data_IF_483934895156
#
_entry.id   IF_483934895156
#
_cell.length_a   1.000
_cell.length_b   1.000
_cell.length_c   1.000
_cell.angle_alpha   90.00
_cell.angle_beta   90.00
_cell.angle_gamma   90.00
#
_symmetry.space_group_name_H-M   'P 1'
#
loop_
_entity.id
_entity.type
_entity.pdbx_description
1 polymer ?
#
# COMPACT_ATOMS: atom_id res chain seq x y z
N UNK A 1 73.17 -43.14 26.98
CA UNK A 1 71.82 -43.92 27.47
C UNK A 1 70.87 -44.11 26.36
N UNK A 2 70.02 -45.08 26.27
CA UNK A 2 69.14 -45.43 25.78
C UNK A 2 68.05 -44.33 25.05
N UNK A 3 67.06 -44.31 23.73
CA UNK A 3 66.47 -44.97 23.62
C UNK A 3 65.48 -44.57 22.04
N UNK A 4 65.61 -45.18 21.13
CA UNK A 4 64.95 -44.96 19.91
C UNK A 4 63.31 -44.46 20.17
N UNK A 5 62.54 -44.24 19.51
CA UNK A 5 61.11 -44.32 18.49
C UNK A 5 60.98 -42.99 18.04
N UNK A 6 60.88 -42.95 16.58
CA UNK A 6 60.04 -43.62 15.62
C UNK A 6 58.80 -42.19 15.37
N UNK A 7 58.77 -42.12 14.43
CA UNK A 7 57.85 -41.88 13.08
C UNK A 7 57.22 -40.97 12.42
N UNK A 8 56.65 -40.51 11.60
CA UNK A 8 56.04 -39.51 10.65
C UNK A 8 55.59 -38.28 11.07
N UNK A 9 55.22 -37.62 10.42
CA UNK A 9 55.12 -37.07 8.86
C UNK A 9 54.13 -35.92 9.01
N UNK A 10 54.06 -34.92 7.95
CA UNK A 10 52.73 -34.08 7.17
C UNK A 10 53.45 -32.72 7.03
N UNK A 11 53.70 -32.58 5.49
CA UNK A 11 54.12 -31.43 5.45
C UNK A 11 53.58 -29.74 5.60
N UNK A 12 54.29 -28.91 5.21
CA UNK A 12 53.76 -27.26 4.83
C UNK A 12 52.86 -27.34 4.21
N UNK A 13 51.77 -27.08 3.84
CA UNK A 13 51.08 -26.47 2.99
C UNK A 13 51.44 -24.31 3.32
N UNK A 14 51.14 -23.94 2.15
CA UNK A 14 51.41 -22.89 1.24
C UNK A 14 49.72 -22.15 1.99
N UNK A 15 49.61 -21.41 3.19
CA UNK A 15 48.35 -20.47 3.18
C UNK A 15 48.35 -19.58 2.52
N UNK A 16 47.85 -19.61 1.22
CA UNK A 16 47.30 -18.54 0.71
C UNK A 16 46.88 -17.57 1.18
N UNK A 17 47.44 -16.05 1.40
CA UNK A 17 46.81 -14.96 1.76
C UNK A 17 45.64 -14.63 1.39
N UNK A 18 44.42 -14.49 2.43
CA UNK A 18 43.39 -14.34 1.80
C UNK A 18 43.25 -13.16 2.22
N UNK A 19 42.94 -12.00 1.04
CA UNK A 19 42.99 -10.92 1.00
C UNK A 19 41.71 -10.37 1.88
N UNK A 20 41.92 -9.78 2.78
CA UNK A 20 41.03 -8.82 3.84
C UNK A 20 40.22 -7.92 3.28
N UNK A 21 39.16 -8.07 2.73
CA UNK A 21 38.20 -6.64 1.86
C UNK A 21 38.00 -6.27 2.87
N UNK A 22 38.10 -5.10 2.34
CA UNK A 22 38.57 -3.85 3.01
C UNK A 22 36.86 -3.40 3.41
N UNK A 23 36.81 -2.47 4.55
CA UNK A 23 35.27 -2.04 5.14
C UNK A 23 35.17 -0.77 4.17
N UNK A 24 34.30 -1.05 3.07
CA UNK A 24 33.34 -0.54 2.39
C UNK A 24 33.04 0.95 3.29
N UNK A 25 33.21 2.37 3.26
CA UNK A 25 32.20 3.28 4.40
C UNK A 25 31.28 3.57 4.36
N UNK A 26 30.66 2.64 4.92
CA UNK A 26 29.02 2.34 5.18
C UNK A 26 28.62 4.13 6.19
N UNK A 27 28.94 5.21 4.77
CA UNK A 27 28.21 6.34 4.85
C UNK A 27 27.20 6.73 3.89
N UNK A 28 26.31 6.19 3.33
CA UNK A 28 25.24 6.95 2.18
C UNK A 28 24.53 7.81 3.14
N UNK A 29 25.08 9.08 3.06
CA UNK A 29 24.42 10.13 3.95
C UNK A 29 23.18 10.22 2.95
N UNK A 30 21.94 9.90 3.87
CA UNK A 30 20.71 9.97 4.08
C UNK A 30 20.08 11.53 3.92
N UNK A 31 20.40 11.97 2.54
CA UNK A 31 20.16 12.83 1.80
C UNK A 31 18.47 13.07 1.26
N UNK A 32 17.55 13.44 2.61
CA UNK A 32 15.86 13.79 1.87
C UNK A 32 15.96 14.53 0.77
N UNK A 33 14.74 14.03 0.27
CA UNK A 33 14.71 14.39 -1.49
C UNK A 33 13.51 14.83 -1.03
N UNK A 34 13.00 15.88 -1.91
CA UNK A 34 10.81 16.55 -1.99
C UNK A 34 10.75 15.40 -3.24
N UNK A 35 11.12 15.40 -4.06
CA UNK A 35 11.03 14.30 -5.10
C UNK A 35 11.02 13.09 -5.43
N UNK A 36 10.71 12.20 -5.78
CA UNK A 36 10.38 10.63 -6.19
C UNK A 36 11.66 10.32 -6.90
N UNK A 37 12.47 9.68 -6.74
CA UNK A 37 13.38 9.09 -7.48
C UNK A 37 13.79 8.59 -8.67
N UNK A 38 14.14 9.29 -9.47
CA UNK A 38 13.68 9.19 -10.98
C UNK A 38 14.40 7.99 -11.92
N UNK A 39 14.95 6.90 -11.13
CA UNK A 39 15.28 5.78 -11.53
C UNK A 39 15.41 4.54 -10.62
N UNK A 40 14.71 3.53 -10.87
CA UNK A 40 14.83 2.13 -9.47
C UNK A 40 16.29 1.98 -9.36
N UNK A 41 16.51 1.09 -8.70
CA UNK A 41 17.96 0.54 -8.95
C UNK A 41 17.76 -0.40 -9.98
N UNK A 42 19.49 -1.18 -9.84
CA UNK A 42 19.99 -2.22 -11.03
C UNK A 42 18.75 -3.53 -10.81
N UNK A 43 18.56 -3.89 -11.75
CA UNK A 43 17.94 -5.30 -11.57
C UNK A 43 18.16 -6.43 -11.06
N UNK A 44 19.44 -6.45 -10.99
CA UNK A 44 20.34 -7.27 -10.12
C UNK A 44 20.74 -6.96 -8.58
N UNK A 45 20.11 -5.81 -8.20
CA UNK A 45 20.31 -5.17 -6.74
C UNK A 45 20.02 -5.91 -6.09
N UNK A 46 20.75 -6.24 -4.64
CA UNK A 46 20.13 -7.16 -3.37
C UNK A 46 18.76 -6.02 -3.34
N UNK A 47 18.12 -6.47 -1.72
CA UNK A 47 17.02 -6.20 -1.48
C UNK A 47 17.15 -4.38 -0.97
N UNK A 48 18.66 -4.24 0.09
CA UNK A 48 18.94 -3.07 0.60
C UNK A 48 18.85 -2.13 -0.69
N UNK A 49 19.29 -1.66 -1.66
CA UNK A 49 19.01 -0.92 -2.49
C UNK A 49 17.45 -0.49 -2.86
N UNK A 50 16.83 -1.19 -3.20
CA UNK A 50 15.50 -1.08 -3.33
C UNK A 50 14.21 -0.52 -2.24
N UNK A 51 14.57 -1.38 -0.80
CA UNK A 51 14.10 -0.73 0.48
C UNK A 51 14.65 0.91 0.51
N UNK A 52 15.75 1.48 0.10
CA UNK A 52 16.16 2.74 0.00
C UNK A 52 15.55 3.39 -0.76
N UNK A 53 15.10 3.03 -1.92
CA UNK A 53 14.45 3.45 -3.19
C UNK A 53 13.27 3.86 -2.56
N UNK A 54 12.31 2.77 -1.88
CA UNK A 54 10.64 2.96 -1.63
C UNK A 54 11.09 3.90 -0.55
N UNK A 55 12.12 4.07 0.96
CA UNK A 55 12.05 4.83 1.80
C UNK A 55 12.36 5.90 1.20
N UNK A 56 12.61 6.28 -0.15
CA UNK A 56 12.97 8.26 -1.02
C UNK A 56 11.69 8.51 -1.27
N UNK A 57 10.98 7.19 -1.92
CA UNK A 57 9.55 7.33 -2.70
C UNK A 57 8.86 7.53 -1.09
N UNK A 58 8.80 7.20 -0.28
CA UNK A 58 7.62 7.20 0.77
C UNK A 58 8.15 8.80 0.97
N UNK A 59 9.05 9.46 1.80
CA UNK A 59 9.70 10.45 1.69
C UNK A 59 9.10 11.58 1.10
N UNK A 60 9.18 11.72 0.03
CA UNK A 60 9.01 12.46 -1.26
C UNK A 60 7.65 12.22 -1.65
N UNK A 61 6.06 11.34 -1.71
CA UNK A 61 4.96 11.34 -1.43
C UNK A 61 4.92 12.14 -0.13
N UNK A 62 5.43 11.18 0.73
CA UNK A 62 4.52 12.57 2.02
C UNK A 62 4.77 13.90 2.57
N UNK A 63 5.93 14.32 1.23
CA UNK A 63 6.31 15.95 1.70
C UNK A 63 5.19 17.02 1.27
N UNK A 64 5.68 18.12 2.08
CA UNK A 64 4.56 18.94 2.07
C UNK A 64 3.93 19.25 0.60
N UNK A 65 2.65 19.36 -0.11
CA UNK A 65 2.85 19.72 -2.06
C UNK A 65 2.52 21.25 -1.26
N UNK A 66 2.89 21.48 -2.69
CA UNK A 66 2.91 23.05 -3.29
C UNK A 66 0.90 22.92 -3.59
N UNK A 67 0.58 24.47 -2.77
CA UNK A 67 -0.71 24.67 -2.78
C UNK A 67 -1.34 25.24 -4.34
N UNK A 68 -2.86 24.50 -4.23
CA UNK A 68 -2.77 24.47 -6.06
C UNK A 68 -2.14 23.80 -6.70
N UNK A 69 -1.16 23.01 -6.52
CA UNK A 69 -0.34 22.24 -7.52
C UNK A 69 -0.60 20.75 -7.44
N UNK A 70 -1.25 19.68 -7.68
CA UNK A 70 -1.51 18.71 -7.00
C UNK A 70 -0.36 17.84 -7.57
N UNK A 71 0.34 17.07 -6.51
CA UNK A 71 1.31 16.13 -6.74
C UNK A 71 2.39 16.57 -6.61
N UNK A 72 3.03 17.92 -7.30
CA UNK A 72 4.07 18.72 -6.95
C UNK A 72 4.37 19.36 -5.49
N UNK A 73 5.78 18.78 -5.18
CA UNK A 73 6.35 18.87 -3.80
C UNK A 73 6.23 20.40 -3.75
N UNK A 74 6.43 21.34 -2.35
CA UNK A 74 7.05 22.12 -1.85
C UNK A 74 8.46 21.88 -1.53
N UNK A 75 9.45 21.96 -2.33
CA UNK A 75 10.50 21.95 -1.72
C UNK A 75 11.33 22.95 -0.78
N UNK A 76 10.50 24.31 -0.92
CA UNK A 76 11.23 25.23 0.36
C UNK A 76 10.94 24.11 1.44
N UNK A 77 9.69 23.80 1.28
CA UNK A 77 9.31 22.94 3.23
C UNK A 77 9.92 21.76 3.65
N UNK A 78 9.88 21.67 4.95
CA UNK A 78 10.59 20.29 5.52
C UNK A 78 9.60 19.41 5.75
N UNK A 79 9.75 17.95 5.28
CA UNK A 79 9.04 16.61 6.14
C UNK A 79 8.08 17.46 7.56
N UNK A 80 7.13 17.30 7.62
CA UNK A 80 6.20 17.14 8.52
C UNK A 80 5.34 18.42 8.66
N UNK A 81 5.99 19.41 7.91
CA UNK A 81 4.97 20.46 7.81
C UNK A 81 3.57 20.63 7.93
N UNK A 82 3.19 21.77 8.26
CA UNK A 82 1.47 21.92 8.05
C UNK A 82 1.15 21.58 5.93
N UNK A 83 -0.09 21.24 6.32
CA UNK A 83 -1.09 21.17 5.04
C UNK A 83 -0.53 19.73 4.46
N UNK A 84 -1.77 19.77 3.22
CA UNK A 84 -1.17 18.34 2.73
C UNK A 84 0.09 17.73 2.16
N UNK A 85 -0.04 16.63 2.09
CA UNK A 85 1.05 15.77 1.49
C UNK A 85 1.10 15.66 -0.05
N UNK A 86 2.22 15.59 -0.95
CA UNK A 86 2.22 15.36 -2.13
C UNK A 86 0.91 14.16 -2.65
N UNK A 87 1.51 13.10 -2.16
CA UNK A 87 -0.01 11.74 -2.54
C UNK A 87 -1.52 12.37 -1.61
N UNK A 88 -1.42 12.87 -0.63
CA UNK A 88 -2.59 13.31 -0.21
C UNK A 88 -3.49 13.98 -1.30
N UNK A 89 -2.69 14.83 -2.28
CA UNK A 89 -3.49 15.60 -2.94
C UNK A 89 -3.83 15.17 -4.45
N UNK A 90 -3.14 13.54 -4.48
CA UNK A 90 -3.40 12.97 -5.82
C UNK A 90 -5.34 12.82 -6.06
N UNK A 91 -5.51 12.69 -7.14
CA UNK A 91 -7.00 12.24 -7.12
C UNK A 91 -7.04 10.06 -7.29
N UNK A 92 -8.40 10.30 -6.21
CA UNK A 92 -9.34 9.50 -5.28
C UNK A 92 -9.65 8.48 -6.92
N UNK A 93 -9.94 7.28 -6.48
CA UNK A 93 -10.78 6.58 -7.72
C UNK A 93 -11.82 6.97 -7.98
N UNK A 94 -12.91 7.82 -6.90
CA UNK A 94 -14.00 8.81 -6.84
C UNK A 94 -13.42 9.89 -7.56
N UNK A 95 -12.45 10.67 -7.74
CA UNK A 95 -12.31 12.04 -8.20
C UNK A 95 -12.19 11.28 -9.84
N UNK A 96 -11.80 10.20 -10.30
CA UNK A 96 -11.01 10.02 -11.41
C UNK A 96 -12.31 8.98 -12.09
N UNK A 97 -12.89 8.33 -11.45
CA UNK A 97 -13.80 7.47 -12.53
C UNK A 97 -15.59 7.74 -11.89
N UNK A 98 -15.58 8.97 -12.36
CA UNK A 98 -16.88 9.34 -12.37
C UNK A 98 -18.35 8.83 -12.43
N UNK A 99 -19.21 8.84 -12.08
CA UNK A 99 -20.60 8.29 -12.41
C UNK A 99 -21.36 8.55 -13.44
N UNK A 100 -21.87 7.67 -14.45
CA UNK A 100 -22.36 7.87 -16.19
C UNK A 100 -21.09 7.58 -17.00
N UNK A 101 -19.44 7.37 -16.45
CA UNK A 101 -18.55 7.82 -17.31
C UNK A 101 -18.73 9.24 -17.77
N UNK A 102 -18.39 10.08 -16.96
CA UNK A 102 -18.43 11.61 -17.31
C UNK A 102 -16.34 11.66 -17.19
N UNK A 103 -16.76 12.79 -17.71
CA UNK A 103 -15.24 13.11 -17.87
C UNK A 103 -14.66 13.40 -17.07
N UNK A 104 -13.68 13.33 -16.11
CA UNK A 104 -13.39 13.92 -14.18
C UNK A 104 -12.75 15.07 -14.64
N UNK A 105 -12.01 15.93 -15.98
CA UNK A 105 -11.76 17.06 -16.25
C UNK A 105 -10.23 17.48 -15.84
N UNK A 106 -10.18 18.36 -15.64
CA UNK A 106 -8.48 18.87 -15.54
C UNK A 106 -7.61 17.65 -14.18
N UNK A 107 -6.41 17.68 -14.22
CA UNK A 107 -5.66 17.54 -13.30
C UNK A 107 -5.68 18.21 -11.71
N UNK A 108 -5.63 19.48 -12.04
CA UNK A 108 -5.27 20.43 -11.19
C UNK A 108 -6.73 21.15 -10.75
N UNK A 109 -7.61 20.24 -10.18
CA UNK A 109 -8.77 20.64 -9.70
C UNK A 109 -8.29 20.76 -8.04
N UNK A 110 -9.39 22.12 -7.58
CA UNK A 110 -10.03 22.04 -6.04
C UNK A 110 -10.08 21.19 -4.97
N UNK A 111 -8.95 20.70 -4.30
CA UNK A 111 -9.09 19.63 -3.46
C UNK A 111 -10.93 19.74 -2.52
N UNK A 112 -11.34 18.20 -2.50
CA UNK A 112 -12.48 17.59 -2.20
C UNK A 112 -12.42 17.21 -0.98
N UNK A 113 -13.47 17.31 -0.31
CA UNK A 113 -13.27 16.35 0.68
C UNK A 113 -13.21 14.77 0.81
N UNK A 114 -12.36 14.08 1.02
CA UNK A 114 -11.94 13.22 0.79
C UNK A 114 -13.30 12.06 2.11
N UNK A 115 -13.86 11.01 1.00
CA UNK A 115 -14.32 10.29 1.63
C UNK A 115 -14.15 8.93 1.62
N UNK A 116 -14.23 7.86 2.17
CA UNK A 116 -13.21 6.88 2.65
C UNK A 116 -13.96 5.52 3.13
N UNK A 117 -14.09 4.58 2.88
CA UNK A 117 -15.03 3.43 2.97
C UNK A 117 -14.11 2.37 3.90
N UNK A 118 -15.01 1.21 4.14
CA UNK A 118 -14.69 -0.08 4.87
C UNK A 118 -14.45 -0.45 3.57
N UNK A 119 -13.08 -2.00 3.69
CA UNK A 119 -13.11 -3.09 2.92
C UNK A 119 -14.90 -3.28 2.65
N UNK A 120 -15.38 -3.45 1.10
CA UNK A 120 -16.96 -4.26 1.30
C UNK A 120 -16.90 -4.59 0.00
N UNK A 121 -16.20 -6.34 -0.14
CA UNK A 121 -16.93 -6.90 -0.66
C UNK A 121 -18.36 -7.07 -1.08
N UNK A 122 -19.41 -6.67 -0.41
CA UNK A 122 -20.24 -6.60 -0.97
C UNK A 122 -21.03 -5.38 -2.04
N UNK A 123 -20.09 -4.66 -1.52
CA UNK A 123 -20.40 -3.52 -3.35
C UNK A 123 -20.03 -3.62 -4.48
N UNK A 124 -19.51 -5.05 -4.50
CA UNK A 124 -18.81 -5.26 -5.78
C UNK A 124 -19.76 -6.41 -6.71
N UNK A 125 -20.70 -7.00 -5.69
CA UNK A 125 -21.48 -7.95 -6.44
C UNK A 125 -22.66 -7.69 -7.06
N UNK A 126 -23.19 -6.58 -7.00
CA UNK A 126 -24.05 -5.84 -8.25
C UNK A 126 -23.82 -5.55 -9.34
N UNK A 127 -22.10 -6.01 -10.15
CA UNK A 127 -21.97 -6.41 -11.49
C UNK A 127 -22.04 -8.29 -11.43
N UNK A 128 -22.65 -8.31 -12.26
CA UNK A 128 -22.25 -10.56 -12.55
C UNK A 128 -21.09 -11.20 -12.80
N UNK A 129 -20.28 -9.89 -12.22
CA UNK A 129 -18.52 -10.44 -12.34
C UNK A 129 -17.92 -10.62 -11.49
N UNK A 130 -18.19 -11.74 -10.79
CA UNK A 130 -17.15 -11.91 -9.50
C UNK A 130 -16.22 -12.54 -9.29
N UNK A 131 -15.42 -12.12 -9.96
CA UNK A 131 -13.64 -12.05 -9.28
C UNK A 131 -13.62 -10.46 -9.63
N UNK A 132 -12.57 -10.38 -8.63
CA UNK A 132 -11.48 -8.95 -8.27
C UNK A 132 -11.87 -7.42 -7.97
N UNK A 133 -12.39 -7.56 -6.86
CA UNK A 133 -11.21 -6.91 -6.36
C UNK A 133 -10.81 -7.17 -4.98
N UNK A 134 -9.87 -8.16 -4.80
CA UNK A 134 -9.35 -8.50 -3.41
C UNK A 134 -8.77 -7.41 -2.78
N UNK A 135 -9.72 -6.17 -2.64
CA UNK A 135 -9.07 -4.86 -2.03
C UNK A 135 -8.69 -5.77 -0.38
N UNK A 136 -7.55 -6.09 0.45
CA UNK A 136 -7.44 -6.55 1.62
C UNK A 136 -8.34 -7.86 1.88
N UNK A 137 -7.95 -8.84 1.70
CA UNK A 137 -8.75 -10.33 1.95
C UNK A 137 -8.92 -10.28 3.42
N UNK A 138 -10.42 -10.48 3.49
CA UNK A 138 -10.78 -10.86 4.80
C UNK A 138 -12.27 -9.91 5.15
N UNK A 139 -12.83 -9.92 6.61
CA UNK A 139 -13.59 -8.99 6.85
C UNK A 139 -13.55 -7.88 7.44
N UNK A 140 -14.10 -7.49 8.83
CA UNK A 140 -13.86 -6.02 9.46
C UNK A 140 -12.91 -6.46 9.68
N UNK A 141 -12.16 -5.19 9.93
CA UNK A 141 -10.96 -5.01 10.78
C UNK A 141 -11.23 -3.77 11.29
N UNK A 142 -11.40 -4.16 12.46
CA UNK A 142 -11.53 -3.35 13.75
C UNK A 142 -10.40 -2.99 14.62
N UNK A 143 -10.15 -1.44 15.08
CA UNK A 143 -8.59 -1.06 16.23
C UNK A 143 -9.17 -1.69 17.39
N UNK A 144 -8.22 -1.47 18.69
CA UNK A 144 -8.48 -1.63 20.25
C UNK A 144 -9.39 -0.62 20.63
N UNK A 145 -9.47 0.49 19.71
CA UNK A 145 -10.63 1.17 20.32
C UNK A 145 -12.29 1.05 19.95
N UNK A 146 -12.52 0.10 18.69
CA UNK A 146 -13.63 -0.56 18.64
C UNK A 146 -14.03 0.14 17.58
N UNK A 147 -13.05 0.86 16.68
CA UNK A 147 -13.38 1.55 15.57
C UNK A 147 -13.24 1.12 13.94
N UNK A 148 -13.67 0.61 12.89
CA UNK A 148 -13.31 0.22 11.72
C UNK A 148 -12.23 0.65 10.93
N UNK A 149 -11.41 0.22 10.17
CA UNK A 149 -10.12 0.62 9.77
C UNK A 149 -10.90 0.81 8.22
N UNK A 150 -10.33 2.37 7.85
CA UNK A 150 -11.09 2.41 6.76
C UNK A 150 -9.51 2.68 5.04
N UNK A 151 -10.69 2.91 4.12
CA UNK A 151 -8.87 2.90 2.84
C UNK A 151 -9.62 3.93 1.85
N UNK A 152 -8.73 3.74 1.68
CA UNK A 152 -8.44 5.00 0.15
C UNK A 152 -7.33 4.66 -1.08
N UNK A 153 -7.70 4.64 -2.38
CA UNK A 153 -7.08 4.95 -3.58
C UNK A 153 -7.19 5.65 -4.20
N UNK A 154 -5.70 6.21 -4.94
CA UNK A 154 -5.37 7.20 -5.30
C UNK A 154 -4.17 7.23 -6.09
N UNK A 155 -4.36 7.66 -7.09
CA UNK A 155 -2.92 7.57 -8.21
C UNK A 155 -2.43 8.93 -8.90
N UNK A 156 -1.32 9.36 -8.68
CA UNK A 156 -0.47 10.09 -9.39
C UNK A 156 -1.22 10.80 -10.88
N UNK A 157 -0.58 11.82 -11.56
CA UNK A 157 -0.91 12.64 -12.66
C UNK A 157 -0.73 11.98 -13.76
N UNK A 158 0.80 11.02 -13.67
CA UNK A 158 0.88 10.36 -15.13
C UNK A 158 -0.04 9.38 -14.81
N UNK A 159 -0.92 8.25 -14.13
CA UNK A 159 -1.84 8.00 -13.80
C UNK A 159 -3.10 8.28 -14.56
N UNK A 160 -3.32 9.17 -14.02
CA UNK A 160 -4.64 9.92 -14.57
C UNK A 160 -4.36 10.50 -15.51
N UNK A 161 -3.34 11.05 -16.54
CA UNK A 161 -3.43 11.33 -17.62
C UNK A 161 -3.28 10.00 -18.62
N UNK A 162 -3.10 9.40 -18.23
CA UNK A 162 -3.20 7.68 -18.91
C UNK A 162 -4.38 7.69 -19.13
N UNK A 163 -5.31 7.18 -18.18
CA UNK A 163 -6.69 7.35 -17.70
C UNK A 163 -7.30 7.64 -19.06
N UNK A 164 -7.44 9.28 -18.42
CA UNK A 164 -8.24 10.37 -19.14
C UNK A 164 -8.00 10.04 -20.33
N UNK A 165 -6.25 10.28 -20.83
CA UNK A 165 -6.39 10.23 -22.75
C UNK A 165 -6.57 9.44 -23.14
N UNK A 166 -6.86 8.02 -22.74
CA UNK A 166 -7.61 6.77 -23.32
C UNK A 166 -9.13 6.80 -23.43
N UNK A 167 -9.62 7.30 -22.01
CA UNK A 167 -11.39 7.41 -21.95
C UNK A 167 -11.09 6.04 -21.22
N UNK A 168 -10.18 5.60 -20.12
CA UNK A 168 -10.10 4.46 -19.78
C UNK A 168 -11.48 4.38 -18.19
N UNK A 169 -11.54 5.71 -18.01
CA UNK A 169 -12.68 6.12 -17.40
C UNK A 169 -13.80 5.35 -17.36
N UNK A 170 -14.29 5.02 -18.55
CA UNK A 170 -15.34 4.91 -19.16
C UNK A 170 -15.53 3.30 -19.25
N UNK A 171 -16.39 2.45 -19.05
CA UNK A 171 -16.23 1.09 -18.65
C UNK A 171 -16.19 0.07 -20.20
N UNK A 172 -17.03 0.54 -21.08
CA UNK A 172 -17.66 0.60 -22.53
C UNK A 172 -16.36 0.46 -23.37
N UNK A 173 -15.34 1.41 -22.79
CA UNK A 173 -14.17 1.83 -23.54
C UNK A 173 -12.66 0.72 -23.53
N UNK A 174 -12.83 0.82 -21.57
CA UNK A 174 -11.71 -0.05 -21.05
C UNK A 174 -12.13 -1.71 -21.39
N UNK A 175 -13.02 -2.04 -21.14
CA UNK A 175 -13.58 -3.31 -21.38
C UNK A 175 -13.38 -3.83 -22.66
N UNK A 176 -12.83 -2.70 -23.58
CA UNK A 176 -12.16 -3.61 -25.00
C UNK A 176 -11.02 -3.56 -25.18
N UNK A 177 -10.25 -2.78 -24.38
CA UNK A 177 -8.56 -2.74 -24.26
C UNK A 177 -7.90 -3.79 -24.16
N UNK A 178 -7.07 -4.19 -25.05
CA UNK A 178 -6.45 -5.46 -24.74
C UNK A 178 -5.03 -5.12 -24.81
N UNK A 179 -4.52 -4.30 -24.46
CA UNK A 179 -2.83 -3.33 -24.24
C UNK A 179 -2.44 -2.62 -23.60
N UNK A 180 -3.61 -2.47 -22.28
CA UNK A 180 -3.25 -1.87 -21.21
C UNK A 180 -1.82 -1.69 -21.05
N UNK A 181 -0.92 -0.36 -20.99
CA UNK A 181 0.32 -0.27 -20.49
C UNK A 181 0.68 0.79 -19.90
N UNK A 182 0.85 1.03 -18.49
CA UNK A 182 0.95 2.45 -18.11
C UNK A 182 2.66 2.37 -18.51
N UNK A 183 2.91 3.97 -18.88
CA UNK A 183 4.06 4.79 -18.64
C UNK A 183 5.23 4.29 -17.36
N UNK A 184 6.41 4.45 -17.75
CA UNK A 184 6.89 5.09 -16.18
C UNK A 184 6.53 6.39 -15.70
N UNK A 185 6.86 6.31 -14.38
CA UNK A 185 6.47 7.17 -13.51
C UNK A 185 5.30 7.11 -13.21
N UNK A 186 4.56 6.50 -12.96
CA UNK A 186 3.44 6.30 -12.66
C UNK A 186 3.07 5.94 -11.20
N UNK A 187 1.92 5.80 -10.46
CA UNK A 187 2.32 5.76 -8.78
C UNK A 187 0.64 5.45 -8.45
N UNK A 188 0.59 4.46 -8.24
CA UNK A 188 -0.83 4.43 -7.09
C UNK A 188 -0.55 4.12 -5.89
N UNK A 189 -1.19 4.58 -5.12
CA UNK A 189 -1.24 4.45 -3.41
C UNK A 189 -2.53 4.09 -2.87
N UNK A 190 -2.52 2.87 -2.27
CA UNK A 190 -3.62 2.38 -1.39
C UNK A 190 -3.25 2.51 -0.05
N UNK A 191 -4.17 3.07 0.64
CA UNK A 191 -4.12 3.53 2.53
C UNK A 191 -5.01 2.79 2.95
N UNK A 192 -4.72 2.27 4.66
CA UNK A 192 -5.32 2.20 5.58
C UNK A 192 -5.13 3.62 6.38
N UNK A 193 -6.63 3.34 7.64
CA UNK A 193 -6.49 4.54 7.97
C UNK A 193 -7.44 4.74 9.22
N UNK A 194 -6.88 4.67 10.46
CA UNK A 194 -7.47 4.28 11.91
C UNK A 194 -8.46 5.84 12.36
N UNK A 195 -9.64 5.78 13.29
CA UNK A 195 -10.66 7.49 13.63
C UNK A 195 -9.14 7.36 14.98
N UNK A 196 -8.66 8.63 15.02
CA UNK A 196 -7.48 9.20 15.84
C UNK A 196 -8.62 9.32 17.05
N UNK A 197 -8.74 9.31 18.23
CA UNK A 197 -9.81 9.44 19.64
C UNK A 197 -8.87 10.88 20.36
N UNK A 198 -9.71 11.53 21.49
CA UNK A 198 -8.88 11.78 22.35
C UNK A 198 -7.87 11.17 22.99
N UNK A 199 -7.64 9.89 23.38
CA UNK A 199 -6.75 9.30 24.01
C UNK A 199 -5.16 8.91 23.06
N UNK A 200 -5.75 9.18 21.76
CA UNK A 200 -4.36 9.17 20.65
C UNK A 200 -3.39 10.32 20.57
N UNK A 201 -2.12 9.48 20.67
CA UNK A 201 -1.48 11.24 20.07
C UNK A 201 -1.18 10.84 18.58
N UNK A 202 -1.82 12.25 18.41
CA UNK A 202 -1.84 12.66 16.59
C UNK A 202 -0.58 12.72 16.18
N UNK A 203 0.41 13.48 16.87
CA UNK A 203 1.47 13.75 16.49
C UNK A 203 2.58 13.07 15.99
N UNK A 204 2.42 11.16 16.16
CA UNK A 204 2.91 10.40 15.76
C UNK A 204 2.29 9.79 14.50
N UNK A 205 1.24 10.35 14.01
CA UNK A 205 0.65 10.29 12.79
C UNK A 205 0.54 11.02 11.49
N UNK A 206 0.88 10.92 10.16
CA UNK A 206 0.04 11.12 9.63
C UNK A 206 -1.04 11.37 9.70
N UNK A 207 -2.28 12.90 9.27
CA UNK A 207 -3.25 12.76 9.35
C UNK A 207 -3.72 13.62 8.14
N UNK A 208 -5.27 13.07 8.25
CA UNK A 208 -6.18 13.82 7.89
C UNK A 208 -7.60 13.80 8.19
N UNK A 209 -8.70 15.13 7.88
CA UNK A 209 -10.24 14.77 7.78
C UNK A 209 -10.82 14.34 6.84
N UNK A 210 -11.59 13.21 7.11
CA UNK A 210 -12.28 12.76 5.76
C UNK A 210 -13.60 12.27 6.26
N UNK A 211 -14.59 12.41 5.21
CA UNK A 211 -16.11 11.59 5.52
C UNK A 211 -15.53 10.10 5.45
N UNK A 212 -16.78 9.49 6.58
CA UNK A 212 -16.33 7.90 7.21
C UNK A 212 -17.92 7.42 7.24
N UNK A 213 -18.30 6.52 6.57
CA UNK A 213 -19.87 5.75 6.84
C UNK A 213 -19.84 5.42 8.49
N UNK A 214 -21.07 5.62 9.15
CA UNK A 214 -20.91 4.68 10.09
C UNK A 214 -22.07 3.78 10.23
N UNK A 215 -21.72 2.73 11.22
CA UNK A 215 -22.39 1.58 11.31
C UNK A 215 -22.91 1.25 12.34
N UNK A 216 -23.96 0.55 12.70
CA UNK A 216 -24.79 -0.03 14.07
C UNK A 216 -23.81 -1.05 14.05
N UNK A 217 -23.92 -1.82 15.14
CA UNK A 217 -23.71 -3.31 16.21
C UNK A 217 -23.00 -4.22 15.55
N UNK A 218 -23.92 -4.61 14.47
CA UNK A 218 -24.78 -5.28 13.05
C UNK A 218 -23.60 -4.97 12.18
N UNK A 219 -23.26 -4.21 11.82
CA UNK A 219 -21.96 -3.35 10.65
C UNK A 219 -22.63 -3.43 9.34
N UNK A 220 -24.22 -2.72 9.86
CA UNK A 220 -25.45 -2.26 9.13
C UNK A 220 -24.50 -0.23 8.80
N UNK A 221 -24.48 -0.30 7.90
CA UNK A 221 -24.27 1.66 7.25
C UNK A 221 -25.67 2.07 7.64
N UNK A 222 -25.47 3.02 8.95
CA UNK A 222 -26.17 3.73 9.48
C UNK A 222 -25.93 5.73 9.15
N UNK A 223 -25.27 5.93 8.47
CA UNK A 223 -24.67 7.60 8.04
C UNK A 223 -23.37 7.47 7.35
N UNK A 224 -23.00 8.93 7.42
CA UNK A 224 -21.87 9.15 7.92
C UNK A 224 -21.31 10.49 8.43
N UNK A 225 -20.24 10.61 8.84
CA UNK A 225 -19.62 11.57 9.33
C UNK A 225 -18.64 12.34 8.98
N UNK A 226 -17.84 13.11 9.44
CA UNK A 226 -16.17 13.37 9.35
C UNK A 226 -15.62 12.99 10.40
N UNK A 227 -14.39 12.57 10.26
CA UNK A 227 -13.90 11.91 11.17
C UNK A 227 -12.00 12.60 10.79
N UNK A 228 -11.10 12.67 12.24
CA UNK A 228 -9.90 13.05 12.08
C UNK A 228 -8.94 11.44 12.05
N UNK A 229 -8.12 11.22 11.52
CA UNK A 229 -7.95 10.27 10.90
C UNK A 229 -6.41 10.08 11.09
N UNK A 230 -5.91 8.72 11.16
CA UNK A 230 -4.37 8.48 11.51
C UNK A 230 -4.16 7.29 10.31
N UNK A 231 -3.21 7.42 9.57
CA UNK A 231 -2.44 6.78 8.47
C UNK A 231 -1.89 5.48 9.04
N UNK A 232 -2.10 4.24 9.14
CA UNK A 232 -1.84 2.94 9.82
C UNK A 232 -1.13 2.06 8.87
N UNK A 233 -1.32 2.42 7.52
CA UNK A 233 -0.91 1.37 6.62
C UNK A 233 -0.81 2.13 4.68
N UNK A 234 0.39 1.73 4.51
CA UNK A 234 0.31 2.34 3.03
C UNK A 234 1.05 1.59 1.69
N UNK A 235 0.18 1.22 0.83
CA UNK A 235 0.82 0.41 -0.42
C UNK A 235 1.23 1.45 -1.02
N UNK A 236 2.06 1.56 -2.11
CA UNK A 236 3.18 2.76 -2.65
C UNK A 236 3.52 1.61 -3.90
N UNK A 237 2.99 1.30 -4.98
CA UNK A 237 3.33 1.11 -6.55
C UNK A 237 3.59 1.65 -7.29
N UNK A 238 4.86 1.60 -8.48
CA UNK A 238 5.04 2.66 -8.87
C UNK A 238 5.87 1.62 -10.23
N UNK A 239 5.90 2.17 -11.54
CA UNK A 239 6.78 2.14 -12.75
C UNK A 239 7.45 2.68 -12.80
N UNK A 240 8.84 2.64 -12.19
CA UNK A 240 10.75 3.27 -12.00
C UNK A 240 11.00 3.09 -13.93
N UNK A 241 11.28 4.33 -13.91
CA UNK A 241 12.31 4.62 -15.15
C UNK A 241 13.66 3.49 -15.13
N UNK A 242 14.15 3.26 -16.32
CA UNK A 242 15.60 1.55 -15.74
C UNK A 242 14.74 0.19 -15.43
N UNK A 243 13.39 -0.22 -14.97
CA UNK A 243 12.72 -1.45 -14.70
C UNK A 243 11.80 -1.30 -15.47
N UNK A 244 11.49 -2.08 -15.95
CA UNK A 244 10.15 -2.04 -16.55
C UNK A 244 8.86 -2.82 -16.11
N UNK A 245 8.92 -3.48 -15.01
CA UNK A 245 7.91 -4.36 -14.16
C UNK A 245 7.54 -3.34 -12.81
N UNK A 246 6.83 -3.38 -12.20
CA UNK A 246 5.87 -2.81 -11.17
C UNK A 246 7.37 -2.65 -9.62
N UNK A 247 7.61 -2.14 -9.23
CA UNK A 247 7.54 -1.99 -7.90
C UNK A 247 6.85 -1.61 -6.38
N UNK A 248 7.00 -2.36 -5.51
CA UNK A 248 5.97 -2.32 -4.83
C UNK A 248 6.25 -2.17 -3.38
N UNK A 249 6.17 -1.08 -2.56
CA UNK A 249 6.59 -1.03 -1.81
C UNK A 249 5.82 -0.78 -0.50
N UNK A 250 5.76 -1.40 0.69
CA UNK A 250 4.36 -1.69 1.75
C UNK A 250 4.84 -0.87 3.24
N UNK A 251 4.08 0.00 3.97
CA UNK A 251 4.57 0.70 4.89
C UNK A 251 3.78 0.44 6.05
N UNK A 252 4.06 0.43 7.15
CA UNK A 252 3.29 0.04 8.64
C UNK A 252 3.14 1.41 9.52
N UNK A 253 2.55 2.62 10.36
CA UNK A 253 2.83 2.91 11.17
C UNK A 253 2.98 1.89 12.73
N UNK A 254 3.76 2.59 13.23
CA UNK A 254 4.82 1.58 13.98
C UNK A 254 3.98 1.21 16.15
N UNK A 255 2.94 1.86 15.72
CA UNK A 255 2.13 1.73 17.31
C UNK A 255 0.90 0.91 16.69
N UNK A 256 0.84 0.21 15.06
CA UNK A 256 0.01 -0.84 15.07
C UNK A 256 0.41 -2.34 15.52
N UNK A 257 1.49 -2.48 15.65
CA UNK A 257 1.63 -3.71 16.60
C UNK A 257 3.03 -3.80 16.88
N UNK A 258 3.64 -4.25 18.54
CA UNK A 258 4.76 -3.70 19.15
C UNK A 258 5.78 -4.28 18.24
N UNK A 259 7.32 -3.87 18.34
CA UNK A 259 8.72 -4.55 17.83
C UNK A 259 8.86 -5.69 18.89
N UNK A 260 9.34 -6.70 18.10
CA UNK A 260 10.82 -7.13 18.65
C UNK A 260 11.21 -7.27 20.10
N UNK A 261 11.64 -6.10 20.30
CA UNK A 261 12.60 -5.20 21.52
C UNK A 261 11.75 -4.89 22.72
N UNK A 262 10.50 -4.20 22.16
CA UNK A 262 9.16 -3.57 23.06
C UNK A 262 7.56 -4.37 23.14
N UNK A 263 6.94 -4.90 24.35
CA UNK A 263 5.91 -5.41 24.44
C UNK A 263 5.20 -3.80 25.24
N UNK A 264 5.64 -3.05 25.74
CA UNK A 264 5.47 -1.71 26.86
C UNK A 264 4.55 -0.78 25.51
N UNK A 265 3.48 -0.76 25.62
CA UNK A 265 2.32 0.64 24.90
C UNK A 265 1.62 0.14 24.43
N UNK A 266 0.18 1.44 24.60
CA UNK A 266 -0.66 0.35 23.98
C UNK A 266 -0.64 1.07 22.10
N UNK A 267 -1.38 -0.07 21.23
CA UNK A 267 -0.94 -0.74 20.30
C UNK A 267 -2.61 -0.25 19.47
N UNK A 268 -2.53 -0.03 18.78
CA UNK A 268 -3.66 -0.09 17.71
C UNK A 268 -4.38 -1.23 17.23
N UNK A 269 -3.75 -2.30 16.83
CA UNK A 269 -4.25 -3.51 16.38
C UNK A 269 -3.59 -4.58 17.14
N UNK A 270 -2.89 -4.75 18.06
CA UNK A 270 -2.81 -5.71 18.89
C UNK A 270 -2.77 -5.73 20.67
N UNK A 271 -3.16 -6.75 21.18
CA UNK A 271 -3.49 -7.00 22.51
C UNK A 271 -2.86 -8.53 22.67
N UNK A 272 -2.11 -8.23 24.01
CA UNK A 272 -0.95 -8.75 24.93
C UNK A 272 -1.77 -10.10 25.20
N UNK A 273 -3.25 -10.24 25.58
CA UNK A 273 -4.17 -10.95 26.31
C UNK A 273 -5.31 -11.97 25.39
N UNK A 274 -4.81 -11.40 24.01
CA UNK A 274 -5.79 -12.15 22.74
C UNK A 274 -5.07 -13.52 22.70
N UNK A 275 -5.93 -14.66 22.66
CA UNK A 275 -5.78 -15.90 22.72
C UNK A 275 -5.85 -16.57 21.19
N UNK A 276 -6.03 -15.59 20.33
CA UNK A 276 -5.92 -15.92 19.05
C UNK A 276 -5.89 -14.34 18.13
N UNK A 277 -5.09 -14.40 17.07
CA UNK A 277 -4.61 -12.77 16.73
C UNK A 277 -5.27 -13.23 15.08
N UNK A 278 -5.39 -12.31 14.14
CA UNK A 278 -5.30 -12.20 12.73
C UNK A 278 -6.64 -13.17 12.04
N UNK A 279 -7.66 -12.38 12.81
CA UNK A 279 -8.72 -13.36 12.66
C UNK A 279 -10.13 -12.38 12.65
N UNK A 280 -11.11 -12.24 11.48
CA UNK A 280 -12.19 -11.11 11.36
C UNK A 280 -13.03 -11.47 12.24
N UNK A 281 -13.82 -10.99 12.62
CA UNK A 281 -15.26 -10.54 14.38
C UNK A 281 -16.46 -11.11 13.22
N UNK A 282 -16.13 -11.35 11.84
CA UNK A 282 -17.26 -11.75 10.86
C UNK A 282 -17.04 -12.70 9.85
N UNK A 283 -18.14 -13.19 9.81
CA UNK A 283 -17.93 -14.36 8.77
C UNK A 283 -18.76 -14.13 7.39
N UNK A 284 -18.09 -14.14 6.01
CA UNK A 284 -18.81 -13.99 4.81
C UNK A 284 -20.40 -14.30 4.81
N UNK A 285 -21.36 -14.22 4.99
CA UNK A 285 -22.71 -15.11 4.28
C UNK A 285 -22.89 -14.39 3.25
N UNK A 286 -23.74 -15.12 2.27
CA UNK A 286 -24.44 -14.65 0.81
C UNK A 286 -26.03 -14.43 1.29
N UNK A 287 -26.17 -13.41 1.19
CA UNK A 287 -28.06 -12.57 0.86
C UNK A 287 -28.04 -12.26 -0.22
N UNK A 288 -29.05 -13.04 -0.01
CA UNK A 288 -29.39 -12.60 -1.94
C UNK A 288 -27.87 -13.16 -2.80
N UNK A 289 -27.95 -11.47 -3.54
CA UNK A 289 -26.68 -11.48 -4.37
C UNK A 289 -25.70 -10.95 -3.64
N UNK A 290 -25.94 -10.72 -3.06
CA UNK A 290 -24.42 -9.81 -2.06
C UNK A 290 -23.59 -10.92 -0.90
N UNK A 291 -22.77 -10.49 -0.95
CA UNK A 291 -21.69 -10.99 0.35
C UNK A 291 -21.65 -9.70 1.23
N UNK A 292 -22.61 -10.39 2.86
CA UNK A 292 -22.31 -9.75 3.68
C UNK A 292 -21.46 -10.19 4.76
N UNK A 293 -20.46 -9.45 5.56
CA UNK A 293 -19.90 -10.14 6.41
C UNK A 293 -20.99 -9.70 7.67
N UNK A 294 -21.21 -10.58 8.39
CA UNK A 294 -22.39 -10.89 9.38
C UNK A 294 -21.32 -11.69 10.69
N UNK A 295 -21.37 -10.31 11.91
CA UNK A 295 -20.81 -10.87 13.49
C UNK A 295 -20.91 -12.76 13.67
N UNK A 296 -19.63 -13.14 13.97
CA UNK A 296 -19.38 -14.35 14.78
C UNK A 296 -20.33 -14.21 15.95
N UNK A 297 -20.76 -15.46 16.23
CA UNK A 297 -22.05 -15.50 17.89
C UNK A 297 -20.75 -15.28 18.99
N UNK A 298 -21.58 -14.11 19.51
CA UNK A 298 -20.70 -13.14 20.48
C UNK A 298 -19.90 -12.25 20.28
N UNK A 299 -19.85 -12.02 18.91
CA UNK A 299 -18.91 -10.67 17.96
C UNK A 299 -19.86 -9.36 17.89
N UNK A 300 -19.74 -8.50 17.83
CA UNK A 300 -20.15 -7.27 16.93
C UNK A 300 -19.17 -5.95 16.28
N UNK A 301 -19.64 -5.44 15.31
CA UNK A 301 -18.63 -3.85 14.86
C UNK A 301 -17.71 -3.58 15.43
N UNK A 302 -17.92 -3.86 16.50
CA UNK A 302 -17.12 -3.31 17.71
C UNK A 302 -16.06 -4.27 17.92
N UNK A 303 -16.59 -5.71 18.06
CA UNK A 303 -15.14 -6.47 18.56
C UNK A 303 -13.89 -6.12 17.77
N UNK A 304 -12.54 -5.72 18.87
CA UNK A 304 -11.56 -5.49 17.96
C UNK A 304 -11.03 -6.58 17.18
N UNK A 305 -9.63 -6.36 16.55
CA UNK A 305 -8.99 -7.82 16.12
C UNK A 305 -8.07 -7.53 16.28
N UNK A 306 -7.08 -8.40 17.33
CA UNK A 306 -5.59 -8.72 17.59
C UNK A 306 -5.13 -9.07 16.64
N UNK A 307 -4.56 -8.33 15.62
CA UNK A 307 -3.39 -8.56 14.87
C UNK A 307 -1.64 -9.16 15.72
N UNK A 308 -1.01 -9.92 14.23
CA UNK A 308 0.37 -9.99 14.70
C UNK A 308 1.09 -10.43 13.41
N UNK A 309 2.04 -10.17 13.47
CA UNK A 309 2.74 -10.25 12.51
C UNK A 309 3.44 -11.29 12.05
N UNK A 310 3.21 -12.57 10.95
CA UNK A 310 3.84 -13.54 10.74
C UNK A 310 4.60 -13.90 10.20
N UNK A 311 5.19 -12.77 9.30
CA UNK A 311 6.22 -12.49 8.15
C UNK A 311 7.29 -11.31 9.39
N UNK A 312 8.46 -12.12 9.66
CA UNK A 312 9.80 -10.97 10.40
C UNK A 312 9.63 -10.17 9.60
N UNK A 313 9.95 -8.56 9.75
CA UNK A 313 10.37 -7.59 8.68
C UNK A 313 12.13 -8.28 8.80
N UNK A 314 12.73 -8.10 7.21
CA UNK A 314 14.22 -8.60 7.16
C UNK A 314 15.22 -7.61 8.08
N UNK A 315 16.20 -8.31 8.12
CA UNK A 315 17.33 -7.35 9.01
C UNK A 315 18.04 -6.41 8.01
N UNK A 316 17.80 -6.66 6.63
CA UNK A 316 18.55 -5.44 5.65
C UNK A 316 17.25 -4.40 5.33
N UNK A 317 16.40 -4.84 5.97
CA UNK A 317 15.00 -4.08 5.75
C UNK A 317 14.74 -2.81 6.69
N UNK A 318 15.07 -3.43 8.26
CA UNK A 318 15.43 -3.07 9.99
C UNK A 318 16.65 -2.28 9.39
N UNK A 319 17.69 -2.56 9.06
CA UNK A 319 18.91 -1.26 8.89
C UNK A 319 18.38 -0.38 8.10
N UNK A 320 17.37 -0.58 7.12
CA UNK A 320 17.41 0.46 6.43
C UNK A 320 16.09 1.50 6.89
N UNK A 321 14.99 0.63 7.55
CA UNK A 321 14.10 1.40 8.52
C UNK A 321 14.65 2.47 9.87
N UNK A 322 16.05 1.76 10.28
CA UNK A 322 16.47 2.31 11.34
C UNK A 322 17.32 3.62 10.89
N UNK A 323 17.48 3.60 9.82
CA UNK A 323 18.45 4.75 9.05
C UNK A 323 17.69 5.47 9.20
N UNK A 324 16.61 5.76 8.39
CA UNK A 324 15.44 6.44 7.96
C UNK A 324 15.14 7.09 9.03
N UNK A 325 14.19 6.28 10.03
CA UNK A 325 13.73 7.28 11.57
C UNK A 325 14.54 7.55 11.98
N UNK A 326 15.96 7.26 12.04
CA UNK A 326 16.78 8.31 13.10
C UNK A 326 17.46 9.64 11.97
N UNK A 327 17.12 9.45 10.67
CA UNK A 327 17.26 10.92 10.10
C UNK A 327 17.01 11.93 10.87
N UNK A 328 17.86 13.06 11.13
CA UNK A 328 17.34 14.51 11.38
C UNK A 328 16.55 15.26 11.15
N UNK A 329 16.33 14.88 9.92
CA UNK A 329 15.88 15.88 8.73
C UNK A 329 13.88 15.02 8.93
N UNK A 330 14.18 14.26 9.42
CA UNK A 330 12.66 13.49 10.23
C UNK A 330 12.08 13.58 11.90
N UNK A 331 12.82 14.03 12.17
CA UNK A 331 12.86 14.15 13.16
C UNK A 331 11.81 15.23 14.13
N UNK A 332 11.24 16.27 13.48
CA UNK A 332 10.29 17.32 13.50
C UNK A 332 8.73 16.60 12.84
N UNK A 333 9.32 15.15 12.08
CA UNK A 333 8.21 14.75 11.32
C UNK A 333 7.65 13.63 11.65
N UNK A 334 5.89 13.49 11.55
CA UNK A 334 5.16 11.87 11.92
C UNK A 334 6.44 10.71 10.85
N UNK A 335 6.58 11.16 10.08
CA UNK A 335 7.64 10.24 9.04
C UNK A 335 8.25 9.29 9.64
N UNK A 336 8.65 9.70 10.64
CA UNK A 336 9.44 8.80 11.68
C UNK A 336 9.24 7.28 12.63
N UNK A 337 7.90 7.65 12.57
CA UNK A 337 6.87 6.72 13.29
C UNK A 337 6.05 5.72 12.46
N UNK A 338 6.77 5.34 10.76
CA UNK A 338 6.97 4.19 10.14
C UNK A 338 7.47 3.87 9.37
N UNK A 339 7.36 2.61 9.38
CA UNK A 339 8.37 1.90 8.89
C UNK A 339 8.24 0.60 7.82
N UNK A 340 9.35 0.57 6.86
CA UNK A 340 9.03 -0.22 5.73
C UNK A 340 8.57 -1.69 5.97
N UNK A 341 8.08 -2.87 5.30
CA UNK A 341 7.88 -3.75 5.69
C UNK A 341 8.57 -4.32 5.09
N UNK A 342 8.53 -4.68 3.73
CA UNK A 342 8.93 -4.81 2.34
C UNK A 342 8.78 -4.39 1.05
N UNK A 343 10.13 -4.67 -0.21
CA UNK A 343 9.95 -4.21 -1.49
C UNK A 343 9.80 -5.12 -1.82
N UNK A 344 9.00 -5.58 -2.79
CA UNK A 344 8.75 -6.83 -3.62
C UNK A 344 8.61 -5.92 -4.75
N UNK A 345 9.33 -6.61 -5.41
CA UNK A 345 9.98 -6.66 -7.21
C UNK A 345 9.96 -8.01 -7.86
N UNK A 346 10.29 -7.91 -8.89
CA UNK A 346 10.79 -9.50 -9.36
C UNK A 346 12.41 -9.46 -9.89
N UNK A 347 12.29 -10.95 -9.69
CA UNK A 347 14.07 -11.41 -9.94
C UNK A 347 14.78 -10.58 -11.07
N UNK A 348 14.10 -11.23 -12.08
CA UNK A 348 13.81 -11.21 -13.54
C UNK A 348 13.45 -9.87 -14.58
N UNK A 349 13.08 -8.37 -13.77
CA UNK A 349 12.48 -7.67 -14.56
C UNK A 349 12.51 -7.61 -16.05
N UNK A 350 13.57 -8.08 -16.71
CA UNK A 350 13.82 -7.61 -17.99
C UNK A 350 13.50 -8.49 -18.76
N UNK A 351 12.53 -9.65 -18.12
CA UNK A 351 12.39 -11.07 -19.43
C UNK A 351 10.52 -10.65 -19.61
N UNK A 352 11.14 -10.95 -21.41
CA UNK A 352 9.70 -10.52 -21.60
C UNK A 352 8.35 -11.39 -21.71
N UNK A 353 8.91 -12.42 -21.49
CA UNK A 353 8.27 -14.03 -21.43
C UNK A 353 7.45 -14.23 -20.36
N UNK A 354 8.07 -13.46 -19.12
CA UNK A 354 7.17 -13.56 -17.34
C UNK A 354 7.11 -12.31 -17.09
N UNK A 355 6.00 -11.78 -17.61
CA UNK A 355 5.53 -10.25 -17.20
C UNK A 355 5.52 -10.03 -15.72
N UNK A 356 4.80 -11.44 -14.69
CA UNK A 356 5.41 -11.04 -13.40
C UNK A 356 6.53 -11.29 -12.88
N UNK A 357 7.39 -12.14 -13.29
CA UNK A 357 8.91 -12.45 -13.01
C UNK A 357 8.55 -13.44 -12.00
N UNK A 358 9.78 -13.38 -10.85
CA UNK A 358 9.08 -14.16 -9.98
C UNK A 358 9.50 -13.27 -8.70
N UNK A 359 8.38 -13.22 -7.62
CA UNK A 359 8.32 -12.11 -6.69
C UNK A 359 9.39 -12.07 -5.58
N UNK A 360 10.17 -11.14 -5.33
CA UNK A 360 11.26 -11.23 -4.36
C UNK A 360 11.07 -10.09 -3.34
N UNK A 361 11.04 -10.23 -2.00
CA UNK A 361 10.56 -11.44 -1.67
C UNK A 361 9.24 -12.27 -2.11
N UNK A 362 9.50 -13.15 -2.24
CA UNK A 362 7.81 -14.19 -2.20
C UNK A 362 6.29 -13.47 -1.54
N UNK A 363 6.82 -13.26 -0.17
CA UNK A 363 5.86 -12.82 0.32
C UNK A 363 5.84 -11.31 1.07
N UNK A 364 4.68 -10.49 0.82
CA UNK A 364 4.77 -9.51 1.11
C UNK A 364 3.22 -8.44 1.72
N UNK A 365 3.21 -8.71 3.34
CA UNK A 365 1.97 -8.19 3.89
C UNK A 365 1.92 -7.33 4.88
N UNK A 366 0.84 -6.54 4.95
CA UNK A 366 0.75 -5.07 5.63
C UNK A 366 -0.23 -5.82 7.03
N UNK A 367 -0.48 -5.86 7.86
CA UNK A 367 -0.92 -6.31 8.86
C UNK A 367 -2.32 -5.51 8.73
N UNK A 368 -2.62 -4.32 8.62
CA UNK A 368 -3.59 -3.72 7.72
C UNK A 368 -4.17 -3.76 6.74
N UNK A 369 -3.79 -4.85 6.28
CA UNK A 369 -4.18 -4.80 4.69
C UNK A 369 -4.57 -6.10 3.97
N UNK A 370 -3.68 -6.96 4.68
CA UNK A 370 -3.36 -8.40 4.85
C UNK A 370 -3.59 -9.34 5.42
N UNK A 371 -4.30 -8.75 6.82
CA UNK A 371 -4.55 -9.25 8.27
C UNK A 371 -4.52 -10.69 8.10
N UNK A 372 -5.75 -10.81 7.58
CA UNK A 372 -6.04 -12.30 7.29
C UNK A 372 -5.65 -13.48 6.23
N UNK A 373 -4.21 -12.75 5.70
CA UNK A 373 -3.77 -14.07 4.47
C UNK A 373 -2.26 -13.32 4.28
N UNK A 374 -1.66 -13.15 5.39
CA UNK A 374 -0.32 -12.51 5.56
C UNK A 374 0.64 -13.82 5.44
N UNK A 375 0.22 -15.55 5.55
CA UNK A 375 1.00 -16.36 5.02
C UNK A 375 1.39 -16.46 3.49
N UNK A 376 0.82 -16.24 2.82
CA UNK A 376 0.61 -16.26 1.40
C UNK A 376 -0.17 -15.23 0.64
N UNK A 377 0.35 -13.93 1.09
CA UNK A 377 0.07 -12.88 0.62
C UNK A 377 1.36 -12.36 -0.06
N UNK A 378 1.13 -11.94 -1.32
CA UNK A 378 2.09 -11.24 -2.86
C UNK A 378 1.47 -10.08 -3.20
N UNK A 379 1.70 -8.90 -3.39
CA UNK A 379 1.31 -7.81 -3.96
C UNK A 379 1.56 -8.09 -5.44
N UNK A 380 2.31 -8.61 -5.98
CA UNK A 380 3.14 -9.26 -7.32
C UNK A 380 1.68 -10.46 -7.58
N UNK A 381 1.47 -11.14 -6.69
CA UNK A 381 0.57 -12.18 -7.15
C UNK A 381 -0.75 -11.73 -7.23
N UNK A 382 -1.27 -10.92 -6.24
CA UNK A 382 -2.52 -10.48 -6.33
C UNK A 382 -3.12 -9.44 -7.28
N UNK A 383 -2.02 -8.54 -7.87
CA UNK A 383 -2.13 -7.41 -8.68
C UNK A 383 -1.71 -8.60 -9.91
N UNK A 384 -1.54 -9.12 -10.10
CA UNK A 384 -1.41 -10.33 -11.81
C UNK A 384 -2.65 -10.35 -12.10
N UNK A 385 -3.64 -10.73 -11.40
CA UNK A 385 -5.09 -10.96 -11.75
C UNK A 385 -6.12 -9.25 -11.84
N UNK A 386 -5.38 -8.65 -12.17
CA UNK A 386 -6.16 -7.31 -12.82
C UNK A 386 -6.64 -7.18 -13.86
N UNK A 387 -7.51 -6.79 -13.93
CA UNK A 387 -8.57 -6.91 -15.20
C UNK A 387 -9.12 -5.45 -15.06
N UNK A 388 -9.30 -4.71 -16.32
CA UNK A 388 -10.61 -3.97 -16.28
C UNK A 388 -11.76 -4.74 -15.92
N UNK A 389 -12.51 -3.69 -15.70
CA UNK A 389 -14.21 -4.19 -15.78
C UNK A 389 -14.63 -4.68 -16.71
N UNK A 390 -15.79 -5.85 -17.16
CA UNK A 390 -15.97 -6.92 -18.21
C UNK A 390 -14.83 -7.12 -19.11
N UNK A 391 -13.50 -7.46 -18.71
CA UNK A 391 -12.77 -7.79 -19.47
C UNK A 391 -11.84 -8.35 -19.14
N UNK A 392 -11.07 -9.65 -20.43
CA UNK A 392 -10.59 -10.60 -20.07
C UNK A 392 -9.50 -10.44 -20.16
N UNK A 393 -8.60 -9.28 -20.86
CA UNK A 393 -7.14 -8.92 -20.47
C UNK A 393 -7.06 -8.33 -19.19
N UNK A 394 -5.27 -8.13 -19.33
CA UNK A 394 -5.02 -7.77 -17.85
C UNK A 394 -4.90 -6.15 -18.07
N UNK A 395 -4.67 -5.63 -16.87
CA UNK A 395 -4.56 -3.94 -16.76
C UNK A 395 -3.05 -3.92 -16.00
N UNK A 396 -2.23 -4.76 -16.69
CA UNK A 396 -0.56 -3.81 -16.35
C UNK A 396 -0.57 -3.92 -14.63
N UNK A 397 -1.43 -5.08 -14.07
CA UNK A 397 -1.09 -5.07 -12.52
C UNK A 397 -2.01 -3.80 -11.92
N UNK A 398 -2.93 -3.13 -12.76
CA UNK A 398 -3.36 -1.74 -12.13
C UNK A 398 -4.92 -2.47 -11.71
N UNK A 399 -5.29 -2.24 -10.32
CA UNK A 399 -6.97 -2.56 -10.15
C UNK A 399 -7.67 -1.04 -10.45
N UNK A 400 -7.21 -0.26 -10.98
CA UNK A 400 -7.62 1.14 -10.96
C UNK A 400 -9.28 1.08 -12.18
N UNK A 401 -8.96 0.51 -12.87
CA UNK A 401 -10.05 0.00 -14.66
C UNK A 401 -10.55 -0.27 -13.74
N UNK A 402 -11.30 -1.47 -12.85
CA UNK A 402 -12.37 -1.88 -12.09
C UNK A 402 -13.26 -0.97 -11.76
N UNK A 403 -12.64 0.22 -11.62
CA UNK A 403 -13.71 1.32 -10.99
C UNK A 403 -14.20 2.33 -11.78
N UNK A 404 -14.26 1.76 -13.21
CA UNK A 404 -14.90 2.69 -14.64
C UNK A 404 -16.09 2.43 -14.57
N UNK A 405 -16.58 3.34 -14.60
CA UNK A 405 -18.54 3.54 -15.22
C UNK A 405 -18.93 3.08 -16.28
N UNK A 406 -19.87 2.44 -16.67
CA UNK A 406 -20.74 2.48 -17.86
C UNK A 406 -21.35 3.75 -18.22
N UNK A 407 -21.46 4.29 -19.58
CA UNK A 407 -22.29 5.98 -19.34
C UNK A 407 -23.43 5.34 -19.85
N UNK A 408 -24.57 6.48 -18.75
CA UNK A 408 -25.69 6.33 -18.54
C UNK A 408 -26.61 5.93 -19.35
N UNK A 409 -28.08 5.12 -19.83
CA UNK A 409 -28.34 5.16 -20.72
C UNK A 409 -29.65 6.04 -20.79
N UNK A 410 -28.35 7.01 -21.84
CA UNK A 410 -30.12 7.99 -23.23
C UNK A 410 -30.98 6.91 -23.53
N UNK A 411 -31.95 7.11 -23.11
CA UNK A 411 -33.05 6.59 -24.10
C UNK A 411 -33.62 7.64 -24.56
N UNK A 412 -33.42 8.37 -25.67
CA UNK A 412 -33.51 9.55 -26.89
C UNK A 412 -34.93 9.74 -26.22
N UNK A 413 -35.48 10.87 -25.74
CA UNK A 413 -36.68 11.80 -24.74
C UNK A 413 -37.40 12.06 -26.38
N UNK A 414 -38.35 10.55 -26.96
CA UNK A 414 -38.90 10.98 -27.80
C UNK A 414 -39.63 12.14 -27.92
N UNK A 415 -39.42 13.05 -28.59
CA UNK A 415 -40.08 14.52 -28.57
C UNK A 415 -41.78 13.88 -29.31
N UNK A 416 -42.85 13.92 -28.53
CA UNK A 416 -44.24 14.27 -29.19
C UNK A 416 -43.74 15.55 -29.64
N UNK A 417 -44.06 15.12 -31.23
CA UNK A 417 -44.36 16.54 -31.73
C UNK A 417 -46.23 16.30 -31.93
N UNK A 418 -46.39 17.45 -31.80
CA UNK A 418 -48.05 17.60 -31.65
C UNK A 418 -48.67 17.30 -32.44
#
# INVERSE_FOLDING_TARGET
MKMLLSVMLLGLASLSAQAREAPQPSAQATQLNCRPPTSAPAADAGQGPFDNYSWQLFIALNWPAQNGQRGQPDCSKAPGAAGYTVWQTYKTVEEIFLPQAANPGPWNTPLIAKSLGIINIAALKNSSQVNSVDQAVGGWLIDQAGNPTFYDISANEISYNYIVGNTFYNANVVSKANNIAFPNGVIEVKSSWRILTPHDNASRYMTMLARVPTFDSQGQRTGVTEAYLGLVGLHVITKAAGYPQWIWSTFEQVDNLPSAQSSNGTYSYFNPDASTTNQSPCDWQTHGTQLVCVPKPGMTFQTPNPLSRVTPIADITQAVNTTYRANTGLQNSPLKYYQLITTQRPTTPNDPGNPLGDPTPALSANVTMESYIQQNSSCMNCHSMATPVKSRYKSDFSYLFKFANAPGNHRPRTRNRP
#
